data_IF_533275119520
#
_entry.id   IF_533275119520
#
_cell.length_a   1.000
_cell.length_b   1.000
_cell.length_c   1.000
_cell.angle_alpha   90.00
_cell.angle_beta   90.00
_cell.angle_gamma   90.00
#
_symmetry.space_group_name_H-M   'P 1'
#
loop_
_entity.id
_entity.type
_entity.pdbx_description
1 polymer ?
#
# COMPACT_ATOMS: atom_id res chain seq x y z
N UNK A 1 21.28 -7.88 6.26
CA UNK A 1 19.52 -7.86 6.43
C UNK A 1 18.90 -8.71 5.71
N UNK A 2 18.05 -9.22 5.95
CA UNK A 2 17.46 -9.98 4.76
C UNK A 2 16.04 -9.51 4.44
N UNK A 3 16.34 -9.02 3.39
CA UNK A 3 15.06 -8.28 2.82
C UNK A 3 13.80 -9.16 2.72
N UNK A 4 14.32 -10.15 1.60
CA UNK A 4 12.94 -11.60 1.77
C UNK A 4 12.09 -11.25 3.13
N UNK A 5 12.40 -11.45 4.29
CA UNK A 5 12.46 -11.57 5.23
C UNK A 5 11.44 -10.21 5.64
N UNK A 6 11.58 -9.26 5.57
CA UNK A 6 11.27 -7.95 5.91
C UNK A 6 10.03 -7.75 4.69
N UNK A 7 10.25 -8.10 3.47
CA UNK A 7 9.17 -7.91 2.83
C UNK A 7 8.28 -9.16 2.55
N UNK A 8 8.07 -10.11 2.87
CA UNK A 8 7.02 -11.17 3.36
C UNK A 8 6.33 -10.65 4.68
N UNK A 9 6.91 -9.59 5.72
CA UNK A 9 6.02 -9.53 6.77
C UNK A 9 5.41 -8.21 6.06
N UNK A 10 6.05 -7.25 5.38
CA UNK A 10 5.11 -6.18 5.29
C UNK A 10 4.21 -6.67 4.15
N UNK A 11 4.15 -7.01 3.32
CA UNK A 11 3.32 -8.09 2.78
C UNK A 11 2.01 -8.67 3.41
N UNK A 12 2.06 -9.81 4.75
CA UNK A 12 1.11 -10.16 5.44
C UNK A 12 0.79 -8.87 5.81
N UNK A 13 1.38 -7.87 6.56
CA UNK A 13 0.59 -6.97 7.37
C UNK A 13 0.01 -6.06 6.30
N UNK A 14 0.30 -5.69 4.74
CA UNK A 14 -0.90 -5.07 3.73
C UNK A 14 -1.92 -6.34 3.44
N UNK A 15 -1.79 -7.12 3.17
CA UNK A 15 -2.99 -8.62 3.31
C UNK A 15 -3.82 -8.15 4.61
N UNK A 16 -3.52 -8.10 5.87
CA UNK A 16 -4.28 -8.25 6.96
C UNK A 16 -5.02 -6.46 6.99
N UNK A 17 -4.06 -5.93 6.80
CA UNK A 17 -5.19 -4.40 6.58
C UNK A 17 -5.99 -4.57 5.72
N UNK A 18 -5.56 -4.99 4.47
CA UNK A 18 -6.94 -4.79 3.25
C UNK A 18 -8.15 -5.60 3.64
N UNK A 19 -7.83 -7.03 4.39
CA UNK A 19 -8.58 -8.02 4.25
C UNK A 19 -9.81 -7.32 5.82
N UNK A 20 -9.19 -6.59 6.55
CA UNK A 20 -9.82 -5.62 7.52
C UNK A 20 -10.27 -4.67 7.31
N UNK A 21 -10.12 -3.90 6.45
CA UNK A 21 -10.88 -2.79 5.72
C UNK A 21 -12.20 -3.65 4.45
N UNK A 22 -11.73 -4.89 3.93
CA UNK A 22 -12.88 -5.23 3.35
C UNK A 22 -13.88 -5.69 4.13
N UNK A 23 -13.55 -6.18 5.15
CA UNK A 23 -14.85 -6.83 6.46
C UNK A 23 -15.81 -5.49 6.61
N UNK A 24 -14.74 -4.87 6.72
CA UNK A 24 -15.52 -3.45 7.41
C UNK A 24 -16.38 -2.58 6.23
N UNK A 25 -15.80 -2.38 5.36
CA UNK A 25 -16.53 -2.06 4.26
C UNK A 25 -18.34 -3.13 4.07
N UNK A 26 -17.83 -4.31 3.90
CA UNK A 26 -18.58 -5.25 4.04
C UNK A 26 -19.89 -5.54 5.11
N UNK A 27 -19.29 -5.04 6.67
CA UNK A 27 -20.32 -4.75 7.34
C UNK A 27 -21.37 -3.44 7.53
N UNK A 28 -20.32 -2.44 7.18
CA UNK A 28 -21.53 -1.10 6.56
C UNK A 28 -22.38 -1.28 5.33
N UNK A 29 -22.09 -2.13 4.48
CA UNK A 29 -23.16 -2.11 3.52
C UNK A 29 -24.36 -3.57 4.29
N UNK A 30 -23.87 -4.19 4.95
CA UNK A 30 -25.09 -5.29 5.68
C UNK A 30 -25.54 -4.54 6.71
N UNK A 31 -24.81 -2.77 7.35
CA UNK A 31 -25.62 -3.03 8.23
C UNK A 31 -27.04 -1.64 7.91
N UNK A 32 -26.43 -1.25 6.55
CA UNK A 32 -27.19 -0.27 5.17
C UNK A 32 -28.68 -1.48 5.13
N UNK A 33 -28.30 -2.03 4.96
CA UNK A 33 -29.25 -2.78 4.24
C UNK A 33 -30.26 -3.58 5.12
N UNK A 34 -29.98 -3.19 6.38
CA UNK A 34 -30.82 -4.49 7.34
C UNK A 34 -31.50 -2.64 8.38
N UNK A 35 -31.20 -1.63 7.96
CA UNK A 35 -31.61 -0.19 8.28
C UNK A 35 -32.71 0.17 7.61
N UNK A 36 -34.04 0.16 7.58
CA UNK A 36 -34.58 1.33 7.11
C UNK A 36 -34.29 2.90 7.80
N UNK A 37 -33.02 3.40 7.19
CA UNK A 37 -32.68 4.75 7.63
C UNK A 37 -33.03 5.49 6.64
N UNK A 38 -34.09 6.55 7.13
CA UNK A 38 -34.72 7.55 5.61
C UNK A 38 -34.21 8.74 6.14
N UNK A 39 -32.59 8.83 7.02
CA UNK A 39 -32.28 9.55 7.39
C UNK A 39 -31.58 10.57 6.37
N UNK A 40 -32.35 10.68 5.39
CA UNK A 40 -31.16 11.41 4.25
C UNK A 40 -30.94 13.28 4.62
N UNK A 41 -31.44 13.72 5.89
CA UNK A 41 -30.93 14.77 6.33
C UNK A 41 -30.21 14.40 6.93
N UNK A 42 -29.93 13.86 7.40
CA UNK A 42 -28.70 13.64 8.40
C UNK A 42 -27.46 14.61 8.64
N UNK A 43 -27.12 15.68 9.28
CA UNK A 43 -25.97 16.49 8.63
C UNK A 43 -24.90 15.70 8.86
N UNK A 44 -24.89 14.66 9.36
CA UNK A 44 -23.70 13.48 9.87
C UNK A 44 -23.17 12.95 8.08
N UNK A 45 -23.95 13.26 7.11
CA UNK A 45 -24.07 12.45 5.79
C UNK A 45 -22.46 12.84 5.07
N UNK A 46 -22.06 14.20 5.19
CA UNK A 46 -21.37 15.05 4.92
C UNK A 46 -20.05 14.30 5.54
N UNK A 47 -19.99 14.21 6.92
CA UNK A 47 -18.47 13.43 7.53
C UNK A 47 -18.65 12.60 7.29
N UNK A 48 -19.74 11.32 7.08
CA UNK A 48 -19.29 9.59 6.21
C UNK A 48 -18.78 9.69 5.46
N UNK A 49 -19.42 10.36 3.96
CA UNK A 49 -18.64 10.44 2.76
C UNK A 49 -17.48 11.23 2.78
N UNK A 50 -17.15 11.78 3.12
CA UNK A 50 -15.67 12.01 3.87
C UNK A 50 -14.92 11.17 4.43
N UNK A 51 -15.06 10.46 5.74
CA UNK A 51 -14.45 9.55 6.07
C UNK A 51 -14.59 8.17 4.77
N UNK A 52 -15.49 8.10 4.57
CA UNK A 52 -15.54 6.67 3.10
C UNK A 52 -14.83 7.58 1.96
N UNK A 53 -14.25 8.16 1.78
CA UNK A 53 -13.31 8.68 0.71
C UNK A 53 -12.01 8.46 1.21
N UNK A 54 -11.66 8.86 2.45
CA UNK A 54 -10.60 8.76 3.43
C UNK A 54 -9.71 7.12 3.05
N UNK A 55 -10.84 6.38 3.54
CA UNK A 55 -10.45 4.79 3.79
C UNK A 55 -10.42 4.32 2.20
N UNK A 56 -11.41 4.95 1.21
CA UNK A 56 -11.26 4.19 0.07
C UNK A 56 -9.66 4.85 -0.30
N UNK A 57 -9.45 6.38 -0.34
CA UNK A 57 -7.74 6.36 -0.59
C UNK A 57 -6.64 5.57 0.13
N UNK A 58 -7.11 5.10 1.54
CA UNK A 58 -5.73 4.26 2.53
C UNK A 58 -6.03 2.81 2.21
N UNK A 59 -7.20 2.24 1.35
CA UNK A 59 -7.33 0.89 0.49
C UNK A 59 -6.47 1.16 -0.44
N UNK A 60 -6.89 2.00 -1.38
CA UNK A 60 -6.35 2.31 -2.79
C UNK A 60 -4.28 1.64 -2.42
N UNK A 61 -4.12 2.85 -1.07
CA UNK A 61 -2.48 3.22 -1.24
C UNK A 61 -2.22 1.40 -0.55
N UNK A 62 -2.50 0.99 -0.13
CA UNK A 62 -2.65 -0.21 1.00
C UNK A 62 -2.03 -1.16 -0.42
N UNK A 63 -3.51 -1.39 -1.46
CA UNK A 63 -3.08 -2.18 -2.03
C UNK A 63 -1.88 -2.14 -3.67
N UNK A 64 -1.43 -0.54 -3.73
CA UNK A 64 -0.35 -0.52 -4.08
C UNK A 64 1.09 -0.61 -4.05
N UNK A 65 1.15 -0.39 -2.28
CA UNK A 65 1.72 -0.67 -1.70
C UNK A 65 2.45 -2.43 -1.62
N UNK A 66 1.03 -3.49 -1.70
CA UNK A 66 1.48 -4.45 -1.51
C UNK A 66 1.76 -5.12 -2.87
N UNK A 67 1.26 -4.40 -4.36
CA UNK A 67 1.63 -4.35 -5.24
C UNK A 67 3.41 -4.56 -5.59
N UNK A 68 3.94 -3.08 -4.70
CA UNK A 68 5.35 -3.09 -4.92
C UNK A 68 6.22 -4.19 -4.32
N UNK A 69 5.65 -3.84 -2.96
CA UNK A 69 6.35 -5.60 -1.88
C UNK A 69 6.23 -6.87 -3.19
N UNK A 70 5.02 -7.43 -3.81
CA UNK A 70 5.04 -8.62 -4.70
C UNK A 70 6.65 -8.52 -5.29
N UNK A 71 6.27 -7.11 -6.25
CA UNK A 71 7.12 -6.64 -7.43
C UNK A 71 8.87 -6.59 -6.86
N UNK A 72 8.80 -6.45 -5.83
CA UNK A 72 10.53 -6.70 -5.30
C UNK A 72 10.68 -7.89 -4.62
N UNK A 73 9.67 -8.92 -4.54
CA UNK A 73 9.88 -10.05 -3.90
C UNK A 73 10.24 -10.73 -5.55
N UNK A 74 9.12 -10.62 -6.19
CA UNK A 74 9.77 -11.12 -7.58
C UNK A 74 11.44 -10.58 -8.27
N UNK A 75 11.51 -9.14 -8.28
CA UNK A 75 13.06 -9.15 -8.65
C UNK A 75 14.24 -9.99 -7.12
N UNK A 76 14.14 -10.24 -6.43
CA UNK A 76 14.83 -11.15 -5.52
C UNK A 76 14.87 -12.65 -6.07
N UNK A 77 13.85 -13.05 -6.86
CA UNK A 77 13.85 -14.53 -7.67
C UNK A 77 14.96 -13.99 -8.54
N UNK A 78 14.57 -12.84 -9.51
CA UNK A 78 15.28 -12.76 -10.60
C UNK A 78 16.67 -12.50 -10.33
N UNK A 79 17.15 -12.50 -9.26
CA UNK A 79 18.34 -11.68 -8.98
C UNK A 79 18.80 -9.99 -9.01
N UNK A 80 17.58 -9.05 -9.48
CA UNK A 80 17.61 -7.82 -10.30
C UNK A 80 16.94 -6.86 -8.59
N UNK A 81 16.53 -7.55 -7.39
CA UNK A 81 16.80 -6.96 -6.16
C UNK A 81 17.86 -5.83 -6.23
N UNK A 82 17.58 -4.89 -5.76
CA UNK A 82 18.61 -3.93 -5.14
C UNK A 82 19.52 -2.78 -6.23
N UNK A 83 18.80 -3.07 -7.40
CA UNK A 83 19.55 -1.94 -8.85
C UNK A 83 18.56 -1.51 -8.88
N UNK A 84 18.57 0.01 -9.16
CA UNK A 84 17.97 1.22 -9.68
C UNK A 84 17.51 1.28 -11.35
N UNK A 85 16.31 1.08 -11.00
CA UNK A 85 15.78 0.76 -12.42
C UNK A 85 15.94 1.60 -13.35
N UNK A 86 16.15 2.75 -13.25
CA UNK A 86 16.31 4.00 -14.13
C UNK A 86 17.98 4.18 -14.21
N UNK A 87 19.06 4.21 -13.73
CA UNK A 87 20.21 4.43 -13.89
C UNK A 87 21.07 2.80 -14.23
N UNK A 88 20.43 2.14 -13.14
CA UNK A 88 21.30 0.44 -13.37
C UNK A 88 22.28 0.64 -11.91
N UNK A 89 22.79 1.38 -11.22
CA UNK A 89 23.46 1.15 -9.79
C UNK A 89 22.84 0.92 -8.78
N UNK A 90 23.71 -0.01 -8.36
CA UNK A 90 23.30 -0.07 -6.93
C UNK A 90 22.58 0.51 -6.29
N UNK A 91 21.55 0.07 -5.30
CA UNK A 91 20.32 1.35 -4.33
C UNK A 91 21.34 0.80 -3.23
N UNK A 92 21.43 2.20 -2.50
CA UNK A 92 22.19 2.29 -1.21
C UNK A 92 21.51 1.05 0.05
N UNK A 93 22.28 0.17 0.97
CA UNK A 93 21.79 -0.52 1.78
C UNK A 93 21.00 -0.01 2.64
N UNK A 94 20.89 1.30 3.11
CA UNK A 94 20.49 2.51 3.92
C UNK A 94 19.22 2.48 3.47
N UNK A 95 18.87 2.81 1.82
CA UNK A 95 17.64 3.24 1.48
C UNK A 95 16.43 1.73 1.03
N UNK A 96 17.59 0.83 1.37
CA UNK A 96 16.90 -0.69 0.82
C UNK A 96 16.01 -1.09 2.26
N UNK A 97 17.12 -0.27 3.45
CA UNK A 97 16.46 -0.91 5.00
C UNK A 97 14.92 0.24 5.30
N UNK A 98 15.54 1.19 4.70
CA UNK A 98 14.55 2.59 4.94
C UNK A 98 13.02 1.96 4.16
N UNK A 99 13.67 1.34 2.66
CA UNK A 99 12.27 1.53 1.98
C UNK A 99 12.22 0.11 1.13
N UNK A 100 11.62 -1.16 1.82
CA UNK A 100 12.26 -1.82 0.98
C UNK A 100 11.51 -2.74 -0.24
N UNK A 101 10.95 -2.37 -0.93
CA UNK A 101 9.98 -2.36 -1.97
C UNK A 101 10.41 -1.04 -3.18
N UNK A 102 11.67 0.25 -2.83
CA UNK A 102 12.03 0.56 -3.73
C UNK A 102 12.42 0.31 -5.32
N UNK A 103 12.34 1.21 -6.31
CA UNK A 103 13.09 0.40 -7.42
C UNK A 103 14.17 1.32 -7.79
N UNK A 104 13.92 2.66 -7.15
CA UNK A 104 15.03 3.84 -7.31
C UNK A 104 16.08 4.53 -6.58
N UNK A 105 17.27 4.61 -7.03
CA UNK A 105 18.31 5.67 -5.97
C UNK A 105 18.29 6.52 -5.93
N UNK A 106 18.30 7.18 -4.44
CA UNK A 106 18.01 8.34 -4.15
C UNK A 106 18.24 9.24 -5.32
N UNK A 107 19.23 9.37 -5.97
CA UNK A 107 19.30 10.29 -7.33
C UNK A 107 18.19 10.52 -7.93
N UNK A 108 18.05 9.05 -8.42
CA UNK A 108 16.66 9.10 -9.64
C UNK A 108 15.22 9.12 -8.97
N UNK A 109 14.97 8.82 -7.87
CA UNK A 109 13.95 9.17 -6.83
C UNK A 109 13.49 10.58 -6.84
N UNK A 110 14.80 11.42 -6.40
CA UNK A 110 14.64 12.70 -6.49
C UNK A 110 14.51 13.50 -7.60
N UNK A 111 14.46 13.25 -8.71
CA UNK A 111 14.13 13.68 -10.51
C UNK A 111 15.44 14.45 -10.76
N UNK A 112 17.14 14.20 -9.98
CA UNK A 112 18.06 14.44 -10.51
C UNK A 112 18.33 13.42 -11.36
N UNK A 113 18.70 13.67 -12.60
CA UNK A 113 19.22 12.74 -13.70
C UNK A 113 20.46 13.09 -13.45
N UNK A 114 21.55 12.12 -13.39
CA UNK A 114 23.45 12.12 -13.66
C UNK A 114 23.22 12.48 -14.84
#
# INVERSE_FOLDING_TARGET
>A
MDHRARLDDERRSLLRAIAVRDADVAGIVAAREGSNVDDEHDPEGSTIAFERTQADHAAANARRRLAAVEAALGRLDDGTYGVCEVCGEPIAEGRLEALPATTRCVRCASGRKS
#
